data_IF_640348228537
#
_entry.id   IF_640348228537
#
_cell.length_a   1.000
_cell.length_b   1.000
_cell.length_c   1.000
_cell.angle_alpha   90.00
_cell.angle_beta   90.00
_cell.angle_gamma   90.00
#
_symmetry.space_group_name_H-M   'P 1'
#
loop_
_entity.id
_entity.type
_entity.pdbx_description
1 polymer ?
#
# COMPACT_ATOMS: atom_id res chain seq x y z
N UNK A 1 22.59 52.59 4.78
CA UNK A 1 23.55 53.87 4.75
C UNK A 1 24.42 53.63 3.28
N UNK A 2 24.30 54.11 1.93
CA UNK A 2 24.99 53.91 0.71
C UNK A 2 26.19 54.51 1.22
N UNK A 3 26.91 54.03 0.70
CA UNK A 3 28.71 53.66 0.83
C UNK A 3 29.37 55.31 0.70
N UNK A 4 28.87 55.97 -0.08
CA UNK A 4 28.79 57.24 -0.15
C UNK A 4 28.66 58.43 1.30
N UNK A 5 27.49 57.92 1.43
CA UNK A 5 26.88 58.79 2.69
C UNK A 5 27.96 58.26 3.90
N UNK A 6 28.43 57.32 4.41
CA UNK A 6 29.49 56.66 5.01
C UNK A 6 30.58 57.03 4.93
N UNK A 7 31.42 57.25 3.43
CA UNK A 7 32.67 58.52 3.68
C UNK A 7 32.40 59.65 3.92
N UNK A 8 31.02 60.56 3.41
CA UNK A 8 31.18 61.66 3.69
C UNK A 8 31.06 61.78 5.54
N UNK A 9 30.50 60.86 6.59
CA UNK A 9 30.25 61.35 8.14
C UNK A 9 31.70 60.84 7.97
N UNK A 10 32.25 59.88 7.74
CA UNK A 10 34.05 59.84 8.17
C UNK A 10 34.95 60.80 7.91
N UNK A 11 34.36 61.13 6.67
CA UNK A 11 35.00 62.86 6.65
C UNK A 11 35.16 64.09 7.36
N UNK A 12 33.16 64.07 7.65
CA UNK A 12 32.76 65.33 8.67
C UNK A 12 33.60 64.77 10.45
N UNK A 13 33.36 63.49 10.65
CA UNK A 13 34.35 63.47 12.56
C UNK A 13 35.91 63.15 11.79
N UNK A 14 36.14 63.35 11.08
CA UNK A 14 37.84 63.29 10.95
C UNK A 14 38.01 64.66 11.09
N UNK A 15 37.23 65.55 10.20
CA UNK A 15 37.36 67.17 10.06
C UNK A 15 37.21 67.68 11.46
N UNK A 16 36.44 67.47 12.45
CA UNK A 16 35.80 68.00 13.55
C UNK A 16 37.29 67.98 14.51
N UNK A 17 37.67 65.99 14.39
CA UNK A 17 38.44 65.88 15.39
C UNK A 17 39.52 66.13 14.70
N UNK A 18 40.09 66.95 13.36
CA UNK A 18 41.54 67.63 13.32
C UNK A 18 41.19 68.93 13.72
N UNK A 19 40.27 69.63 13.55
CA UNK A 19 39.56 70.81 14.55
C UNK A 19 40.02 71.30 15.76
N UNK A 20 39.36 69.96 16.36
CA UNK A 20 39.67 69.73 18.05
C UNK A 20 40.97 70.04 18.41
N UNK A 21 41.79 68.97 17.85
CA UNK A 21 42.74 68.41 17.85
C UNK A 21 43.43 69.79 17.74
N UNK A 22 43.73 70.91 17.08
CA UNK A 22 44.59 72.05 16.58
C UNK A 22 44.10 73.03 17.46
N UNK A 23 43.30 73.43 17.74
CA UNK A 23 42.53 73.98 18.60
C UNK A 23 43.22 73.64 20.10
N UNK A 24 43.50 72.77 20.83
CA UNK A 24 44.23 72.18 22.12
C UNK A 24 45.17 72.03 21.78
N UNK A 25 46.09 71.92 20.64
CA UNK A 25 47.35 72.24 20.16
C UNK A 25 48.15 73.55 20.13
N UNK A 26 47.23 74.61 19.88
CA UNK A 26 47.55 76.11 20.38
C UNK A 26 47.21 76.59 21.32
N UNK A 27 46.27 76.54 22.27
CA UNK A 27 45.62 76.69 23.66
C UNK A 27 44.72 75.71 24.27
N UNK A 28 45.75 75.19 25.23
CA UNK A 28 45.10 73.92 26.16
C UNK A 28 43.60 74.31 27.06
N UNK A 29 43.69 75.61 27.29
CA UNK A 29 42.44 75.97 27.96
C UNK A 29 41.43 75.74 26.75
N UNK A 30 41.70 75.99 25.25
CA UNK A 30 40.20 76.06 24.37
C UNK A 30 39.26 75.11 24.71
N UNK A 31 37.95 75.79 24.80
CA UNK A 31 36.59 75.09 24.83
C UNK A 31 36.40 74.05 23.67
N UNK A 32 36.80 72.88 23.61
CA UNK A 32 36.28 71.74 22.41
C UNK A 32 34.92 71.17 22.85
N UNK A 33 34.46 71.54 23.79
CA UNK A 33 32.84 70.15 24.33
C UNK A 33 32.11 70.03 22.90
N UNK A 34 31.98 71.36 22.27
CA UNK A 34 31.09 71.02 20.97
C UNK A 34 31.63 70.17 20.16
N UNK A 35 32.77 70.29 20.07
CA UNK A 35 33.31 69.20 18.44
C UNK A 35 33.64 67.76 18.95
N UNK A 36 33.98 67.76 20.32
CA UNK A 36 33.93 66.00 20.98
C UNK A 36 32.56 65.85 20.90
N UNK A 37 31.69 66.79 21.07
CA UNK A 37 30.03 65.87 20.96
C UNK A 37 29.58 65.74 19.91
N UNK A 38 29.71 66.55 19.02
CA UNK A 38 29.77 66.31 17.37
C UNK A 38 30.58 65.16 16.88
N UNK A 39 31.99 64.87 17.05
CA UNK A 39 32.86 63.52 16.81
C UNK A 39 31.55 61.91 17.36
N UNK A 40 31.09 62.11 18.73
CA UNK A 40 30.27 60.98 19.06
C UNK A 40 29.14 61.06 18.46
N UNK A 41 28.66 61.61 18.61
CA UNK A 41 27.58 61.77 17.99
C UNK A 41 27.54 61.21 16.34
N UNK A 42 28.79 61.76 15.30
CA UNK A 42 29.13 61.01 14.09
C UNK A 42 29.74 59.78 14.58
N UNK A 43 30.30 59.10 15.00
CA UNK A 43 30.44 58.05 15.84
C UNK A 43 29.66 57.39 15.90
N UNK A 44 28.57 57.89 16.64
CA UNK A 44 27.24 56.98 17.20
C UNK A 44 26.08 56.52 15.85
N UNK A 45 26.10 57.64 15.03
CA UNK A 45 25.54 57.19 13.73
C UNK A 45 26.36 56.87 12.71
N UNK A 46 27.56 56.32 13.01
CA UNK A 46 28.08 55.77 12.00
C UNK A 46 28.62 53.81 12.74
N UNK A 47 28.31 53.69 13.78
CA UNK A 47 28.35 52.55 14.02
C UNK A 47 26.62 51.85 13.92
N UNK A 48 25.50 52.77 14.46
CA UNK A 48 24.19 52.61 13.96
C UNK A 48 23.93 52.79 12.90
N UNK A 49 24.99 52.55 11.58
CA UNK A 49 25.14 52.79 10.70
C UNK A 49 25.57 51.57 9.69
N UNK A 50 26.23 50.61 10.55
CA UNK A 50 27.00 49.38 10.44
C UNK A 50 25.30 48.27 10.34
N UNK A 51 24.61 48.64 9.94
CA UNK A 51 23.57 47.47 8.87
C UNK A 51 24.10 46.40 9.23
N UNK A 52 23.82 45.83 9.86
CA UNK A 52 23.52 44.12 9.93
C UNK A 52 22.82 43.87 8.67
N UNK A 53 21.80 44.38 8.38
CA UNK A 53 20.50 44.27 7.16
C UNK A 53 22.13 43.31 6.55
N UNK A 54 22.84 43.27 5.68
CA UNK A 54 23.43 42.57 4.97
C UNK A 54 23.15 40.87 5.45
N UNK A 55 24.03 40.85 6.39
CA UNK A 55 24.38 39.55 7.32
C UNK A 55 22.91 39.03 7.23
N UNK A 56 22.11 39.59 7.86
CA UNK A 56 20.46 39.12 7.84
C UNK A 56 19.88 38.95 7.23
N UNK A 57 19.84 39.57 5.68
CA UNK A 57 19.12 39.12 4.58
C UNK A 57 19.97 37.57 3.83
N UNK A 58 21.23 37.35 4.08
CA UNK A 58 21.63 36.60 3.53
C UNK A 58 21.22 35.31 4.34
N UNK A 59 21.16 35.86 5.73
CA UNK A 59 20.99 34.24 6.55
C UNK A 59 19.08 33.90 6.38
N UNK A 60 18.57 35.25 5.85
CA UNK A 60 17.12 34.75 5.83
C UNK A 60 16.57 34.35 4.41
N UNK A 61 17.53 34.48 3.14
CA UNK A 61 17.46 33.74 2.18
C UNK A 61 18.12 32.28 2.18
N UNK A 62 19.15 31.88 3.18
CA UNK A 62 20.06 30.77 3.40
C UNK A 62 18.60 29.81 3.87
N UNK A 63 18.19 30.58 4.79
CA UNK A 63 17.05 29.38 5.99
C UNK A 63 15.88 29.46 4.83
N UNK A 64 15.47 30.64 3.80
CA UNK A 64 14.43 30.23 2.96
C UNK A 64 14.79 29.23 1.99
N UNK A 65 15.95 29.04 1.32
CA UNK A 65 16.26 28.02 0.69
C UNK A 65 16.42 26.72 1.23
N UNK A 66 17.07 26.33 2.36
CA UNK A 66 16.36 25.31 3.04
C UNK A 66 15.19 25.01 3.84
N UNK A 67 14.58 25.45 3.78
CA UNK A 67 13.03 25.42 3.95
C UNK A 67 12.45 24.87 2.60
N UNK A 68 12.75 25.28 1.59
CA UNK A 68 12.04 25.31 0.07
C UNK A 68 12.57 23.92 0.10
N UNK A 69 14.05 23.30 -0.30
CA UNK A 69 14.14 22.11 -0.06
C UNK A 69 14.13 21.01 0.96
N UNK A 70 13.59 21.76 2.33
CA UNK A 70 13.33 20.25 2.97
C UNK A 70 11.70 19.83 2.70
N UNK A 71 10.74 20.83 2.30
CA UNK A 71 9.65 20.57 1.57
C UNK A 71 9.74 20.17 0.68
N UNK A 72 10.67 20.12 -0.26
CA UNK A 72 10.51 19.18 -1.68
C UNK A 72 11.09 18.05 -1.51
N UNK A 73 12.09 18.22 -0.54
CA UNK A 73 12.46 17.04 -0.08
C UNK A 73 11.01 15.66 0.46
N UNK A 74 10.21 16.27 1.51
CA UNK A 74 9.41 15.74 2.66
C UNK A 74 8.42 15.39 1.21
N UNK A 75 7.84 15.83 0.41
CA UNK A 75 7.25 15.90 -0.61
C UNK A 75 7.66 14.28 -1.95
N UNK A 76 9.11 14.59 -2.00
CA UNK A 76 9.38 13.73 -2.78
C UNK A 76 9.54 11.93 -1.69
N UNK A 77 9.51 12.05 -0.94
CA UNK A 77 9.39 10.66 0.40
C UNK A 77 8.35 10.29 0.60
N UNK A 78 8.36 9.52 0.66
CA UNK A 78 6.66 8.48 0.65
C UNK A 78 6.88 7.66 2.10
N UNK A 79 5.63 7.68 2.18
CA UNK A 79 5.94 6.83 3.60
C UNK A 79 6.09 4.96 3.54
N UNK A 80 7.00 4.30 4.07
CA UNK A 80 7.24 3.14 3.63
C UNK A 80 6.02 1.54 4.02
N UNK A 81 4.86 2.26 4.64
CA UNK A 81 4.18 1.64 4.74
C UNK A 81 2.45 2.39 4.85
N UNK A 82 1.50 2.18 4.51
CA UNK A 82 0.29 2.81 4.39
C UNK A 82 -1.16 1.99 4.83
N UNK A 83 -1.51 2.48 5.29
CA UNK A 83 -3.20 1.90 5.99
C UNK A 83 -3.81 1.76 5.32
N UNK A 84 -4.38 0.85 4.35
CA UNK A 84 -5.49 0.81 3.26
C UNK A 84 -6.86 -0.30 3.61
N UNK A 85 -7.91 0.44 3.17
CA UNK A 85 -8.84 -0.53 3.59
C UNK A 85 -9.28 -0.38 1.67
N UNK A 86 -10.10 -1.81 1.34
CA UNK A 86 -10.79 -1.70 0.08
C UNK A 86 -11.93 -2.54 0.36
N UNK A 87 -12.57 -2.24 -0.69
CA UNK A 87 -13.75 -2.84 -0.92
C UNK A 87 -13.67 -2.99 -2.30
N UNK A 88 -14.00 -4.22 -3.25
CA UNK A 88 -14.37 -3.87 -4.38
C UNK A 88 -15.12 -5.07 -4.82
N UNK A 89 -15.77 -5.76 -6.28
CA UNK A 89 -15.94 -6.70 -6.77
C UNK A 89 -15.23 -6.46 -7.85
N UNK A 90 -14.90 -7.92 -8.69
CA UNK A 90 -14.28 -8.64 -9.81
C UNK A 90 -14.69 -9.77 -10.35
N UNK A 91 -14.29 -10.49 -11.20
CA UNK A 91 -14.52 -11.47 -11.33
C UNK A 91 -13.42 -12.07 -11.38
N UNK A 92 -12.02 -11.92 -10.98
CA UNK A 92 -10.66 -13.04 -10.46
C UNK A 92 -10.19 -11.83 -9.35
N UNK A 93 -9.98 -12.42 -8.42
CA UNK A 93 -8.53 -12.47 -7.52
C UNK A 93 -7.49 -12.56 -7.55
N UNK A 94 -6.16 -12.74 -7.61
CA UNK A 94 -5.20 -13.26 -7.06
C UNK A 94 -4.50 -12.98 -5.40
N UNK A 95 -4.66 -13.50 -4.69
CA UNK A 95 -3.57 -13.33 -3.59
C UNK A 95 -2.66 -14.34 -2.84
N UNK A 96 -1.42 -13.68 -2.22
CA UNK A 96 -0.66 -14.88 -1.64
C UNK A 96 -0.83 -15.16 0.16
N UNK A 97 -0.95 -16.14 0.39
CA UNK A 97 -1.28 -16.92 1.76
C UNK A 97 -0.02 -16.17 2.91
N UNK A 98 -0.40 -15.14 3.71
CA UNK A 98 0.59 -14.72 4.82
C UNK A 98 0.82 -16.30 5.93
N UNK A 99 -0.04 -16.47 6.78
CA UNK A 99 -0.20 -17.84 6.91
C UNK A 99 -0.72 -18.79 6.47
N UNK A 100 -0.45 -20.56 7.28
CA UNK A 100 -1.84 -21.07 6.69
C UNK A 100 -2.86 -20.76 7.18
N UNK A 101 -3.86 -20.89 6.21
CA UNK A 101 -5.43 -21.02 6.47
C UNK A 101 -5.78 -22.10 6.10
N UNK A 102 -7.11 -22.24 6.97
CA UNK A 102 -8.20 -23.22 7.14
C UNK A 102 -10.07 -22.62 6.91
N UNK A 103 -10.79 -23.29 6.15
CA UNK A 103 -11.78 -23.01 5.69
C UNK A 103 -12.57 -24.34 6.30
N UNK A 104 -13.35 -23.98 7.28
CA UNK A 104 -14.03 -25.15 7.78
C UNK A 104 -15.57 -25.47 8.13
N UNK A 105 -15.95 -24.20 7.39
CA UNK A 105 -17.60 -24.15 7.12
C UNK A 105 -17.94 -24.66 5.99
N UNK A 106 -18.83 -25.57 5.70
CA UNK A 106 -18.97 -26.59 4.90
C UNK A 106 -20.17 -25.56 3.48
N UNK A 107 -19.72 -25.25 2.47
CA UNK A 107 -20.07 -24.92 1.38
C UNK A 107 -21.66 -26.35 1.11
N UNK A 108 -22.86 -25.73 1.07
CA UNK A 108 -23.28 -27.01 0.50
C UNK A 108 -24.34 -26.86 -0.23
N UNK A 109 -24.86 -27.78 -1.33
CA UNK A 109 -25.62 -27.89 -2.18
C UNK A 109 -24.89 -27.57 -3.78
N UNK A 110 -23.55 -27.84 -3.78
CA UNK A 110 -22.89 -27.66 -4.93
C UNK A 110 -23.58 -28.61 -5.52
N UNK A 111 -23.95 -28.71 -7.26
CA UNK A 111 -23.94 -29.78 -8.38
C UNK A 111 -23.36 -30.34 -8.71
N UNK A 112 -21.62 -29.94 -9.09
CA UNK A 112 -21.07 -30.33 -9.49
C UNK A 112 -19.54 -29.91 -9.02
N UNK A 113 -18.77 -30.73 -8.77
CA UNK A 113 -17.30 -30.49 -8.02
C UNK A 113 -16.06 -30.79 -8.71
N UNK A 114 -15.17 -30.59 -9.60
CA UNK A 114 -14.37 -30.82 -10.34
C UNK A 114 -12.84 -30.87 -9.88
N UNK A 115 -12.09 -31.72 -9.63
CA UNK A 115 -10.47 -31.42 -8.89
C UNK A 115 -9.71 -31.91 -10.51
N UNK A 116 -8.77 -31.41 -10.47
CA UNK A 116 -7.56 -31.20 -10.97
C UNK A 116 -6.02 -31.19 -10.38
N UNK A 117 -5.44 -32.21 -10.81
CA UNK A 117 -4.04 -31.79 -10.53
C UNK A 117 -3.40 -32.12 -9.06
N UNK A 118 -4.26 -32.87 -8.58
CA UNK A 118 -3.57 -33.70 -7.09
C UNK A 118 -3.29 -34.40 -7.66
N UNK A 119 -1.48 -34.70 -6.41
CA UNK A 119 -1.29 -35.64 -6.15
C UNK A 119 -1.89 -36.94 -5.75
N UNK A 120 -2.85 -36.61 -4.59
CA UNK A 120 -3.47 -37.77 -3.97
C UNK A 120 -5.22 -37.56 -3.79
N UNK A 121 -5.98 -38.21 -4.27
CA UNK A 121 -7.10 -38.64 -4.12
C UNK A 121 -7.70 -39.56 -3.87
N UNK A 122 -8.14 -39.73 -2.46
CA UNK A 122 -8.57 -40.52 -1.40
C UNK A 122 -10.17 -40.93 -1.62
N UNK A 123 -10.35 -42.19 -2.30
CA UNK A 123 -11.90 -42.18 -2.83
C UNK A 123 -12.42 -43.06 -1.27
N UNK A 124 -13.81 -42.92 -1.08
CA UNK A 124 -14.41 -43.99 -0.49
C UNK A 124 -14.36 -45.28 -1.17
N UNK A 125 -14.39 -46.63 -0.04
CA UNK A 125 -14.02 -48.20 -0.79
C UNK A 125 -15.74 -48.32 -1.62
N UNK A 126 -16.96 -47.60 -1.05
CA UNK A 126 -17.68 -47.61 -2.21
C UNK A 126 -17.56 -47.08 -3.81
N UNK A 127 -16.91 -46.22 -3.89
CA UNK A 127 -16.22 -45.71 -5.21
C UNK A 127 -15.37 -46.46 -5.41
N UNK A 128 -15.31 -47.71 -6.30
CA UNK A 128 -14.78 -48.25 -6.90
C UNK A 128 -14.71 -47.55 -8.19
N UNK A 129 -13.42 -46.58 -8.12
CA UNK A 129 -12.77 -46.49 -9.12
C UNK A 129 -11.59 -46.97 -9.39
N UNK A 130 -11.05 -47.08 -10.95
CA UNK A 130 -9.87 -48.14 -11.14
C UNK A 130 -8.93 -46.82 -10.44
N UNK A 131 -7.81 -47.22 -8.99
CA UNK A 131 -7.36 -46.19 -8.83
C UNK A 131 -6.74 -45.50 -9.97
N UNK A 132 -7.43 -44.12 -9.76
CA UNK A 132 -6.55 -42.85 -9.90
C UNK A 132 -5.24 -42.65 -9.12
N UNK A 133 -4.19 -43.29 -10.00
CA UNK A 133 -2.52 -43.95 -9.39
C UNK A 133 -1.77 -42.69 -10.45
N UNK A 134 -2.13 -41.71 -11.60
CA UNK A 134 -1.45 -41.15 -11.92
C UNK A 134 -1.11 -39.69 -11.65
N UNK A 135 0.06 -39.07 -12.57
CA UNK A 135 0.92 -38.24 -11.82
C UNK A 135 -0.28 -36.71 -12.28
N UNK A 136 -0.95 -36.82 -13.03
CA UNK A 136 -2.43 -35.66 -13.63
C UNK A 136 -3.84 -36.24 -13.56
N UNK A 137 -4.56 -36.56 -12.66
CA UNK A 137 -5.61 -37.44 -12.42
C UNK A 137 -6.62 -36.24 -12.15
N UNK A 138 -8.00 -35.91 -12.80
CA UNK A 138 -9.11 -35.48 -12.51
C UNK A 138 -10.13 -36.31 -12.33
N UNK A 139 -10.72 -35.65 -11.36
CA UNK A 139 -12.03 -36.39 -10.49
C UNK A 139 -13.31 -35.53 -10.95
N UNK A 140 -14.51 -35.56 -11.43
CA UNK A 140 -15.37 -35.15 -11.87
C UNK A 140 -16.54 -35.62 -10.45
N UNK A 141 -17.54 -34.87 -10.14
CA UNK A 141 -18.85 -35.28 -9.23
C UNK A 141 -19.73 -34.53 -9.39
N UNK A 142 -20.70 -34.90 -9.65
CA UNK A 142 -21.95 -34.55 -10.21
C UNK A 142 -22.98 -35.05 -9.27
N UNK A 143 -24.38 -34.05 -9.22
CA UNK A 143 -25.66 -34.74 -8.56
C UNK A 143 -25.52 -34.74 -7.39
N UNK A 144 -26.43 -35.33 -6.59
CA UNK A 144 -26.50 -35.56 -5.74
C UNK A 144 -26.63 -33.98 -4.25
N UNK A 145 -26.28 -34.36 -2.75
CA UNK A 145 -25.77 -33.02 -1.97
C UNK A 145 -24.46 -33.69 -2.21
N UNK A 146 -24.00 -32.53 -2.55
CA UNK A 146 -21.95 -32.13 -2.94
C UNK A 146 -21.93 -31.10 -1.96
N UNK A 147 -20.76 -30.99 -1.37
CA UNK A 147 -20.39 -29.84 0.01
C UNK A 147 -18.96 -30.15 0.19
N UNK A 148 -18.06 -28.94 -0.03
CA UNK A 148 -16.22 -29.07 0.34
C UNK A 148 -16.78 -29.06 1.92
N UNK A 149 -16.17 -30.22 3.01
CA UNK A 149 -16.54 -30.16 3.94
C UNK A 149 -15.40 -29.30 4.75
N UNK A 150 -14.07 -29.52 3.99
CA UNK A 150 -12.83 -28.50 4.71
C UNK A 150 -11.88 -28.39 3.36
N UNK A 151 -10.92 -26.93 3.95
CA UNK A 151 -10.58 -26.52 2.97
C UNK A 151 -8.83 -26.10 3.81
N UNK A 152 -8.23 -26.80 2.99
CA UNK A 152 -6.53 -25.93 4.42
C UNK A 152 -5.65 -25.65 3.03
N UNK A 153 -5.25 -24.66 3.03
CA UNK A 153 -4.09 -24.18 2.19
C UNK A 153 -2.52 -23.59 3.31
N UNK A 154 -2.34 -23.66 2.77
CA UNK A 154 -0.14 -24.15 3.27
C UNK A 154 -0.35 -22.05 2.95
N UNK A 155 0.71 -21.75 4.03
CA UNK A 155 1.63 -20.38 4.05
C UNK A 155 2.16 -20.18 2.37
N UNK A 156 2.13 -19.17 2.20
CA UNK A 156 2.96 -18.79 0.51
C UNK A 156 2.10 -19.06 -0.25
N UNK A 157 1.65 -20.21 -0.21
CA UNK A 157 0.18 -20.47 -1.61
C UNK A 157 -0.15 -19.37 -2.12
N UNK A 158 0.05 -19.40 -3.66
CA UNK A 158 -0.78 -18.60 -4.23
C UNK A 158 -2.02 -18.89 -4.97
N UNK A 159 -2.97 -18.13 -4.55
CA UNK A 159 -4.11 -18.83 -4.52
C UNK A 159 -4.95 -17.68 -5.93
N UNK A 160 -5.09 -18.04 -6.91
CA UNK A 160 -6.51 -17.48 -7.83
C UNK A 160 -7.55 -17.72 -7.79
N UNK A 161 -8.83 -17.08 -7.23
CA UNK A 161 -10.16 -17.18 -7.57
C UNK A 161 -10.70 -16.72 -8.94
N UNK A 162 -11.25 -17.18 -9.63
CA UNK A 162 -12.10 -16.74 -10.98
C UNK A 162 -13.82 -17.09 -10.70
N UNK A 163 -14.94 -16.21 -10.84
CA UNK A 163 -15.66 -16.58 -11.29
C UNK A 163 -16.18 -16.45 -12.14
N UNK A 164 -17.18 -17.14 -12.55
CA UNK A 164 -17.91 -17.61 -14.07
C UNK A 164 -19.32 -17.69 -13.95
N UNK A 165 -20.19 -17.44 -14.81
CA UNK A 165 -21.71 -17.51 -14.19
C UNK A 165 -22.04 -18.19 -13.25
N UNK A 166 -22.03 -19.88 -13.34
CA UNK A 166 -22.52 -20.69 -12.77
C UNK A 166 -21.35 -21.61 -12.34
N UNK A 167 -20.22 -21.29 -12.12
CA UNK A 167 -19.18 -21.76 -11.33
C UNK A 167 -17.66 -20.68 -10.82
N UNK A 168 -17.01 -21.29 -9.86
CA UNK A 168 -15.81 -20.91 -9.29
C UNK A 168 -14.93 -21.59 -9.52
N UNK A 169 -13.70 -20.95 -9.84
CA UNK A 169 -12.39 -21.53 -10.55
C UNK A 169 -11.36 -21.29 -9.55
N UNK A 170 -11.08 -22.32 -8.04
CA UNK A 170 -9.90 -21.79 -7.45
C UNK A 170 -8.73 -22.85 -8.06
N UNK A 171 -7.36 -21.61 -7.91
CA UNK A 171 -6.41 -22.33 -8.72
C UNK A 171 -5.32 -22.04 -7.73
N UNK A 172 -4.48 -23.44 -7.20
CA UNK A 172 -3.64 -22.83 -6.06
C UNK A 172 -2.23 -23.21 -6.20
N UNK A 173 -1.17 -22.58 -6.41
CA UNK A 173 0.74 -22.52 -6.82
C UNK A 173 0.85 -22.45 -6.09
N UNK A 174 2.24 -23.10 -5.87
CA UNK A 174 3.67 -23.18 -4.87
C UNK A 174 3.59 -23.11 -2.87
N UNK A 175 2.27 -23.84 -3.22
CA UNK A 175 1.88 -24.64 -1.68
C UNK A 175 0.91 -25.53 -1.70
N UNK A 176 1.24 -26.10 -0.22
CA UNK A 176 -0.13 -27.60 -0.50
C UNK A 176 -1.32 -26.80 -0.17
N UNK A 177 -2.26 -27.26 -0.90
CA UNK A 177 -3.97 -27.45 -1.18
C UNK A 177 -3.98 -28.86 -0.54
N UNK A 178 -4.90 -29.12 0.56
CA UNK A 178 -6.02 -30.17 1.03
C UNK A 178 -7.31 -29.88 0.84
N UNK A 179 -8.10 -30.76 1.56
CA UNK A 179 -9.68 -30.58 1.75
C UNK A 179 -10.58 -32.23 1.51
N UNK A 180 -11.71 -32.00 2.12
CA UNK A 180 -12.11 -32.88 2.25
C UNK A 180 -13.68 -32.94 1.75
N UNK A 181 -14.38 -33.59 0.84
CA UNK A 181 -15.50 -33.30 -0.24
C UNK A 181 -16.60 -34.31 0.59
N UNK A 182 -17.82 -34.30 0.81
CA UNK A 182 -18.73 -34.65 1.68
C UNK A 182 -19.61 -35.23 0.06
N UNK A 183 -20.02 -36.55 0.02
CA UNK A 183 -21.15 -36.80 -1.13
C UNK A 183 -22.16 -37.70 -0.14
N UNK A 184 -23.85 -36.90 -0.59
CA UNK A 184 -24.78 -37.62 -0.37
C UNK A 184 -25.85 -37.69 -1.02
N UNK A 185 -26.56 -38.40 -1.11
CA UNK A 185 -27.36 -39.31 -2.13
C UNK A 185 -26.89 -39.30 -3.39
N UNK A 186 -27.37 -39.44 -4.49
CA UNK A 186 -27.85 -40.01 -6.34
C UNK A 186 -26.67 -39.26 -6.90
N UNK A 187 -24.85 -39.61 -6.65
CA UNK A 187 -24.61 -38.74 -7.45
C UNK A 187 -23.31 -39.45 -8.30
N UNK A 188 -23.33 -39.22 -9.76
CA UNK A 188 -21.97 -39.41 -10.72
C UNK A 188 -20.61 -39.01 -10.33
N UNK A 189 -20.12 -39.84 -10.14
CA UNK A 189 -18.77 -40.25 -9.62
C UNK A 189 -17.95 -40.34 -11.26
N UNK A 190 -17.34 -39.35 -11.92
CA UNK A 190 -16.00 -39.88 -13.12
C UNK A 190 -14.81 -39.18 -12.90
N UNK A 191 -13.52 -40.05 -13.47
CA UNK A 191 -12.32 -39.83 -13.10
C UNK A 191 -11.44 -40.16 -14.49
N UNK A 192 -10.68 -39.79 -14.78
CA UNK A 192 -9.60 -39.82 -15.68
C UNK A 192 -8.11 -39.32 -15.89
N UNK A 193 -7.37 -39.37 -16.57
CA UNK A 193 -6.23 -39.01 -16.96
C UNK A 193 -6.22 -37.86 -18.00
N UNK A 194 -5.13 -36.97 -17.77
CA UNK A 194 -4.84 -35.79 -18.80
C UNK A 194 -5.01 -35.79 -20.04
N UNK A 195 -4.36 -37.33 -20.15
CA UNK A 195 -3.63 -38.39 -21.77
C UNK A 195 -4.63 -38.26 -22.92
N UNK A 196 -5.83 -37.60 -22.15
CA UNK A 196 -6.91 -37.74 -23.50
C UNK A 196 -8.06 -39.16 -23.61
N UNK A 197 -7.15 -40.22 -22.93
CA UNK A 197 -7.58 -41.28 -22.24
C UNK A 197 -8.81 -41.40 -21.39
N UNK A 198 -10.15 -41.05 -22.10
CA UNK A 198 -11.98 -41.25 -21.78
C UNK A 198 -11.50 -42.97 -20.76
N UNK A 199 -10.46 -43.63 -20.00
CA UNK A 199 -10.72 -44.66 -19.19
C UNK A 199 -11.56 -44.37 -18.49
N UNK A 200 -13.05 -43.57 -18.37
CA UNK A 200 -13.88 -43.22 -17.31
C UNK A 200 -14.48 -44.59 -16.52
N UNK A 201 -13.59 -44.56 -15.37
CA UNK A 201 -14.02 -45.54 -14.39
C UNK A 201 -14.79 -44.96 -13.29
N UNK A 202 -15.76 -44.46 -13.93
CA UNK A 202 -17.27 -43.87 -13.31
C UNK A 202 -18.57 -44.21 -13.87
N UNK A 203 -19.26 -43.97 -12.78
CA UNK A 203 -20.97 -43.77 -12.72
C UNK A 203 -21.55 -43.77 -11.69
N UNK A 204 -23.13 -43.19 -12.06
CA UNK A 204 -23.81 -43.27 -10.69
C UNK A 204 -23.90 -44.14 -9.59
N UNK A 205 -23.93 -43.16 -8.45
CA UNK A 205 -23.54 -43.91 -7.42
C UNK A 205 -25.16 -43.72 -6.49
N UNK A 206 -25.35 -44.19 -5.39
CA UNK A 206 -26.63 -43.71 -4.57
C UNK A 206 -25.97 -44.46 -2.97
N UNK A 207 -25.61 -43.22 -2.29
CA UNK A 207 -24.58 -42.97 -0.96
C UNK A 207 -26.39 -42.60 0.29
N UNK A 208 -26.06 -43.68 0.77
CA UNK A 208 -27.51 -43.61 2.08
C UNK A 208 -26.55 -42.51 3.59
N UNK A 209 -25.42 -43.02 3.65
CA UNK A 209 -25.05 -42.08 4.74
C UNK A 209 -23.79 -40.93 3.74
N UNK A 210 -23.53 -39.72 4.34
CA UNK A 210 -22.16 -39.26 3.49
C UNK A 210 -20.82 -40.38 3.80
N UNK A 211 -20.63 -39.66 2.86
CA UNK A 211 -19.21 -40.28 1.93
C UNK A 211 -18.44 -39.39 1.72
N UNK A 212 -16.84 -39.59 2.50
CA UNK A 212 -16.08 -38.17 2.28
C UNK A 212 -14.91 -38.89 1.25
N UNK A 213 -14.28 -37.82 0.29
CA UNK A 213 -13.41 -37.98 -1.06
C UNK A 213 -12.63 -37.01 -0.54
N UNK A 214 -11.17 -37.28 0.35
CA UNK A 214 -9.99 -36.67 0.86
C UNK A 214 -8.88 -36.02 -0.50
N UNK A 215 -8.60 -35.32 -0.46
CA UNK A 215 -7.92 -34.30 -1.49
C UNK A 215 -6.39 -33.70 -0.85
N UNK A 216 -5.05 -33.81 -1.79
CA UNK A 216 -4.16 -33.50 -1.20
C UNK A 216 -3.30 -33.46 -2.80
N UNK A 217 -2.42 -31.91 -2.74
CA UNK A 217 -1.61 -31.55 -3.88
C UNK A 217 -0.24 -31.56 -3.19
N UNK A 218 0.72 -31.44 -3.88
CA UNK A 218 2.08 -31.75 -3.52
C UNK A 218 2.93 -30.51 -2.97
N UNK A 219 2.20 -29.57 -3.36
CA UNK A 219 2.36 -27.87 -3.20
C UNK A 219 3.48 -27.49 -3.35
N UNK A 220 4.81 -28.05 -4.39
CA UNK A 220 5.93 -27.55 -5.08
C UNK A 220 5.71 -27.40 -6.61
N UNK A 221 4.91 -28.08 -6.96
CA UNK A 221 4.46 -27.98 -8.45
C UNK A 221 4.42 -26.51 -9.54
N UNK A 222 4.26 -26.57 -10.52
CA UNK A 222 4.01 -25.51 -11.45
C UNK A 222 3.26 -25.63 -11.75
N UNK A 223 1.97 -27.10 -11.89
CA UNK A 223 0.87 -27.35 -12.30
C UNK A 223 0.28 -26.86 -11.17
N UNK A 224 -1.16 -25.84 -11.19
CA UNK A 224 -1.88 -25.18 -10.12
C UNK A 224 -2.74 -26.73 -10.22
N UNK A 225 -2.94 -26.58 -8.42
CA UNK A 225 -4.26 -27.42 -8.13
C UNK A 225 -4.98 -26.66 -8.70
N UNK A 226 -6.29 -27.25 -9.24
CA UNK A 226 -7.30 -27.08 -9.75
C UNK A 226 -8.88 -27.64 -9.04
N UNK A 227 -9.66 -26.42 -8.30
CA UNK A 227 -11.66 -27.00 -7.85
C UNK A 227 -11.75 -26.15 -8.52
N UNK A 228 -12.57 -27.08 -9.44
CA UNK A 228 -14.11 -26.02 -10.18
C UNK A 228 -15.62 -25.91 -9.19
N UNK A 229 -16.01 -25.72 -8.56
CA UNK A 229 -17.46 -25.68 -7.74
C UNK A 229 -18.29 -24.82 -8.67
N UNK A 230 -19.22 -25.78 -9.17
CA UNK A 230 -20.59 -25.07 -9.71
C UNK A 230 -21.63 -25.41 -8.81
N UNK A 231 -21.99 -24.19 -7.93
CA UNK A 231 -22.88 -23.79 -6.93
C UNK A 231 -23.87 -23.01 -6.95
N UNK A 232 -25.11 -22.82 -6.27
CA UNK A 232 -26.05 -22.21 -6.67
C UNK A 232 -25.98 -21.42 -5.52
N UNK A 233 -25.40 -21.62 -4.19
CA UNK A 233 -25.06 -20.59 -2.97
C UNK A 233 -23.60 -20.15 -3.07
N UNK A 234 -23.95 -19.01 -2.22
CA UNK A 234 -22.53 -17.65 -2.76
C UNK A 234 -21.13 -18.70 -1.72
N UNK A 235 -20.13 -18.77 -2.02
CA UNK A 235 -19.12 -19.03 -1.27
C UNK A 235 -18.69 -18.16 -0.31
N UNK A 236 -18.37 -17.90 0.82
CA UNK A 236 -17.87 -16.72 2.17
C UNK A 236 -16.49 -17.50 2.42
N UNK A 237 -15.49 -16.84 2.17
CA UNK A 237 -14.20 -16.85 2.85
C UNK A 237 -13.77 -15.48 3.78
N UNK A 238 -13.68 -15.73 4.95
CA UNK A 238 -13.28 -15.13 6.45
C UNK A 238 -11.80 -14.51 7.13
N UNK A 239 -11.29 -13.31 7.14
CA UNK A 239 -10.35 -13.40 7.82
C UNK A 239 -8.91 -13.96 7.52
N UNK A 240 -8.85 -14.34 6.48
CA UNK A 240 -7.79 -14.94 5.36
C UNK A 240 -6.36 -13.66 5.24
N UNK A 241 -5.37 -13.42 5.97
CA UNK A 241 -3.93 -12.96 6.15
C UNK A 241 -3.52 -13.88 4.69
N UNK A 242 -3.05 -12.16 4.26
CA UNK A 242 -2.23 -12.40 2.92
C UNK A 242 -1.33 -11.48 2.64
N UNK A 243 -0.26 -11.48 2.29
CA UNK A 243 1.19 -11.03 1.81
C UNK A 243 1.02 -9.98 0.59
N UNK A 244 0.03 -10.32 -1.05
CA UNK A 244 -0.03 -9.53 -1.44
C UNK A 244 -1.56 -10.12 -1.85
N UNK A 245 -2.16 -8.62 -2.57
CA UNK A 245 -3.62 -8.96 -3.06
C UNK A 245 -3.53 -8.35 -4.85
N UNK A 246 -4.12 -8.65 -5.41
CA UNK A 246 -3.90 -8.29 -6.88
C UNK A 246 -5.18 -8.56 -7.99
N UNK A 247 -5.62 -7.82 -8.71
CA UNK A 247 -7.05 -8.02 -9.46
C UNK A 247 -6.71 -8.25 -11.48
N UNK A 248 -5.51 -8.95 -10.91
CA UNK A 248 -5.21 -8.87 -12.80
C UNK A 248 -5.03 -10.38 -13.19
N UNK A 249 -5.67 -10.72 -14.56
CA UNK A 249 -5.69 -11.91 -14.89
C UNK A 249 -4.96 -11.96 -15.75
N UNK A 250 -3.59 -13.26 -15.75
CA UNK A 250 -2.75 -13.29 -16.97
C UNK A 250 -3.27 -13.89 -17.97
N UNK A 251 -3.06 -13.07 -18.99
CA UNK A 251 -3.55 -13.70 -20.52
C UNK A 251 -2.25 -13.97 -21.17
N UNK A 252 -2.25 -15.34 -21.54
CA UNK A 252 -1.21 -15.71 -22.56
C UNK A 252 -1.30 -14.41 -24.05
N UNK A 253 -0.30 -13.84 -24.54
CA UNK A 253 -0.26 -13.26 -25.72
C UNK A 253 0.44 -14.96 -26.53
N UNK A 254 0.61 -14.01 -27.65
CA UNK A 254 1.36 -15.24 -28.82
C UNK A 254 2.93 -15.32 -28.09
N UNK A 255 3.75 -16.58 -28.35
CA UNK A 255 5.27 -16.69 -28.16
C UNK A 255 5.61 -16.32 -26.51
N UNK A 256 5.23 -16.97 -25.74
CA UNK A 256 5.62 -16.58 -24.64
C UNK A 256 5.88 -15.02 -24.05
N UNK A 257 4.52 -14.46 -24.69
CA UNK A 257 4.01 -13.20 -23.90
C UNK A 257 3.05 -13.38 -23.12
N UNK A 258 2.95 -12.72 -21.63
CA UNK A 258 1.72 -12.16 -21.04
C UNK A 258 1.25 -10.79 -20.55
N UNK A 259 -0.05 -10.82 -21.12
CA UNK A 259 -1.02 -9.56 -20.85
C UNK A 259 -1.47 -9.49 -19.81
N UNK A 260 -1.51 -8.71 -18.56
CA UNK A 260 -2.48 -8.89 -17.56
C UNK A 260 -3.60 -7.34 -17.83
N UNK A 261 -4.66 -8.54 -17.49
CA UNK A 261 -5.80 -7.83 -17.91
C UNK A 261 -6.64 -7.55 -16.22
N UNK A 262 -7.06 -6.41 -16.00
CA UNK A 262 -7.67 -6.10 -15.19
C UNK A 262 -9.11 -6.89 -15.04
N UNK A 263 -9.12 -7.49 -13.79
CA UNK A 263 -10.76 -7.58 -13.25
C UNK A 263 -11.45 -6.94 -12.59
N UNK A 264 -11.43 -6.19 -12.00
CA UNK A 264 -12.02 -4.98 -11.53
C UNK A 264 -13.37 -4.83 -12.15
N UNK A 265 -14.34 -4.90 -11.65
CA UNK A 265 -15.55 -4.19 -11.97
C UNK A 265 -15.97 -3.06 -11.17
N UNK A 266 -15.52 -2.94 -10.02
CA UNK A 266 -15.77 -1.61 -9.38
C UNK A 266 -15.47 -1.58 -7.80
N UNK A 267 -15.43 -0.33 -7.58
CA UNK A 267 -14.64 -0.59 -5.60
C UNK A 267 -14.18 1.02 -5.37
N UNK A 268 -13.73 0.85 -4.66
CA UNK A 268 -12.74 1.82 -3.58
C UNK A 268 -11.74 1.77 -2.50
N UNK A 269 -10.72 1.91 -2.65
CA UNK A 269 -9.53 1.94 -1.70
C UNK A 269 -9.35 3.07 -0.85
N UNK A 270 -9.75 2.89 0.54
CA UNK A 270 -9.36 4.37 1.42
C UNK A 270 -7.97 3.80 2.17
N UNK A 271 -7.20 5.46 1.83
CA UNK A 271 -6.31 5.03 2.31
C UNK A 271 -6.21 5.62 4.22
N UNK A 272 -5.83 4.80 5.06
CA UNK A 272 -6.52 5.42 6.47
C UNK A 272 -5.34 6.42 6.81
N UNK A 273 -4.43 6.64 6.65
CA UNK A 273 -3.86 7.56 7.29
C UNK A 273 -3.70 9.56 6.57
N UNK A 274 -4.92 9.09 5.25
CA UNK A 274 -5.25 10.47 5.03
C UNK A 274 -6.72 10.55 4.84
N UNK A 275 -7.77 9.40 5.05
CA UNK A 275 -9.07 9.30 4.82
C UNK A 275 -9.17 9.46 3.12
N UNK A 276 -8.25 9.78 2.08
CA UNK A 276 -8.81 10.19 1.19
C UNK A 276 -8.97 8.30 -0.02
N UNK A 277 -10.37 8.32 -0.25
CA UNK A 277 -11.19 7.65 -1.00
C UNK A 277 -10.30 7.91 -2.23
N UNK A 278 -10.01 6.42 -3.14
CA UNK A 278 -9.73 6.62 -4.26
C UNK A 278 -10.62 5.52 -4.68
N UNK A 279 -11.28 5.70 -6.34
CA UNK A 279 -12.99 5.19 -6.65
C UNK A 279 -11.90 4.36 -7.55
N UNK A 280 -12.36 3.08 -7.71
CA UNK A 280 -11.21 1.89 -8.35
C UNK A 280 -12.87 1.63 -9.53
N UNK A 281 -12.37 1.80 -10.73
CA UNK A 281 -13.36 1.58 -11.88
C UNK A 281 -12.80 0.39 -13.00
N UNK A 282 -14.22 -0.37 -13.54
CA UNK A 282 -13.56 -1.33 -14.69
C UNK A 282 -12.32 -1.10 -15.24
N UNK A 283 -11.01 -1.90 -15.47
CA UNK A 283 -10.52 -1.65 -16.31
C UNK A 283 -9.01 -1.07 -15.66
N UNK A 284 -9.10 -0.76 -13.96
CA UNK A 284 -7.62 0.08 -13.29
C UNK A 284 -7.53 -1.41 -12.79
N UNK A 285 -6.18 -1.39 -12.84
CA UNK A 285 -5.09 -2.25 -12.18
C UNK A 285 -4.81 -2.07 -10.83
N UNK A 286 -5.21 -2.85 -9.74
CA UNK A 286 -4.47 -2.73 -8.22
C UNK A 286 -3.71 -3.72 -7.72
N UNK A 287 -2.62 -3.56 -7.43
CA UNK A 287 -1.48 -4.27 -6.74
C UNK A 287 -1.39 -3.93 -5.50
N UNK A 288 -1.71 -4.85 -4.55
CA UNK A 288 -1.16 -4.06 -2.96
C UNK A 288 -0.38 -5.30 -2.49
N UNK A 289 0.78 -4.71 -1.92
CA UNK A 289 1.57 -5.57 -1.27
C UNK A 289 1.68 -5.76 0.59
N UNK A 290 1.03 -6.44 1.36
CA UNK A 290 0.63 -6.51 2.39
C UNK A 290 1.69 -6.64 3.35
N UNK A 291 1.35 -5.64 4.30
CA UNK A 291 3.07 -5.37 5.61
C UNK A 291 2.14 -5.90 6.68
N UNK A 292 1.99 -5.75 8.01
CA UNK A 292 1.93 -6.26 8.75
C UNK A 292 0.11 -6.14 9.45
N UNK A 293 -0.51 -7.24 9.68
CA UNK A 293 -2.22 -6.98 9.67
C UNK A 293 -3.00 -7.09 8.71
N UNK A 294 -2.14 -6.83 7.19
CA UNK A 294 -2.74 -7.46 6.25
C UNK A 294 -3.25 -8.59 5.35
N UNK A 295 -5.34 -8.30 5.63
CA UNK A 295 -6.01 -9.53 5.65
C UNK A 295 -7.05 -9.32 4.78
N UNK A 296 -7.60 -10.43 4.23
CA UNK A 296 -8.42 -10.30 3.24
C UNK A 296 -10.22 -10.60 4.36
N UNK A 297 -10.47 -9.50 4.73
CA UNK A 297 -11.54 -9.43 5.88
C UNK A 297 -12.87 -10.02 5.32
N UNK A 298 -13.40 -10.14 4.67
CA UNK A 298 -14.34 -10.73 3.45
C UNK A 298 -14.21 -10.77 2.41
N UNK A 299 -14.62 -12.59 1.44
CA UNK A 299 -14.23 -12.29 0.16
C UNK A 299 -15.73 -13.62 -0.17
N UNK A 300 -16.30 -12.76 -1.07
CA UNK A 300 -17.85 -13.63 -1.73
C UNK A 300 -17.29 -13.75 -2.93
N UNK A 301 -17.67 -14.94 -2.76
CA UNK A 301 -18.20 -15.39 -4.57
C UNK A 301 -19.12 -16.09 -4.71
N UNK A 302 -19.85 -15.17 -5.93
CA UNK A 302 -20.80 -15.18 -6.41
C UNK A 302 -20.88 -15.04 -8.22
N UNK A 303 -21.80 -14.37 -8.67
CA UNK A 303 -21.86 -14.31 -10.09
C UNK A 303 -20.33 -13.61 -10.28
N UNK A 304 -19.99 -12.69 -8.87
CA UNK A 304 -18.67 -11.86 -8.79
C UNK A 304 -17.93 -11.98 -7.48
N UNK A 305 -16.90 -12.01 -7.43
CA UNK A 305 -15.59 -11.80 -6.34
C UNK A 305 -16.09 -10.44 -5.87
N UNK A 306 -16.66 -10.21 -4.20
CA UNK A 306 -16.74 -9.19 -4.04
C UNK A 306 -15.47 -9.75 -2.67
N UNK A 307 -14.34 -8.57 -2.75
CA UNK A 307 -13.17 -8.48 -1.54
C UNK A 307 -13.48 -7.40 -0.91
N UNK A 308 -13.56 -7.85 0.94
CA UNK A 308 -13.06 -6.97 1.41
C UNK A 308 -11.49 -6.73 2.05
N UNK A 309 -10.97 -5.83 2.07
CA UNK A 309 -9.38 -6.12 2.63
C UNK A 309 -8.96 -4.51 3.13
N UNK A 310 -8.67 -5.17 4.79
CA UNK A 310 -7.56 -4.19 5.41
C UNK A 310 -6.28 -5.08 6.00
N UNK A 311 -5.42 -3.66 6.34
CA UNK A 311 -4.20 -4.10 6.87
C UNK A 311 -3.41 -2.68 5.99
N UNK A 312 -1.85 -2.10 6.94
CA UNK A 312 -0.97 -1.91 6.26
C UNK A 312 -0.39 -2.63 5.35
N UNK A 313 -0.05 -2.15 3.99
CA UNK A 313 0.80 -2.06 3.00
C UNK A 313 2.06 -1.21 2.59
N UNK A 314 2.56 -2.35 2.48
CA UNK A 314 4.08 -2.06 1.92
C UNK A 314 4.45 -0.87 0.57
N UNK A 315 3.26 -1.71 -0.55
CA UNK A 315 3.24 -0.94 -1.74
C UNK A 315 2.03 -1.13 -2.35
N UNK A 316 1.20 0.24 -2.33
CA UNK A 316 0.05 0.00 -3.23
C UNK A 316 0.22 0.59 -4.07
N UNK A 317 -0.09 0.02 -5.89
CA UNK A 317 -0.18 0.42 -6.81
C UNK A 317 -0.66 0.12 -7.78
N UNK A 318 -1.52 1.39 -8.35
CA UNK A 318 -2.83 1.34 -9.00
C UNK A 318 -2.59 1.75 -10.13
N UNK A 319 -2.84 1.63 -11.48
CA UNK A 319 -2.95 2.07 -12.93
C UNK A 319 -4.15 2.45 -13.48
N UNK A 320 -4.25 3.39 -13.44
CA UNK A 320 -5.67 3.72 -14.45
C UNK A 320 -5.25 4.72 -15.43
N UNK A 321 -5.65 3.96 -16.53
CA UNK A 321 -5.75 3.91 -18.14
C UNK A 321 -4.03 4.35 -18.78
N UNK A 322 -3.65 3.64 -18.08
CA UNK A 322 -2.20 3.39 -18.06
C UNK A 322 -1.09 4.48 -17.13
N UNK A 323 -1.76 5.35 -16.53
CA UNK A 323 -0.33 5.69 -15.51
C UNK A 323 -0.62 5.18 -14.47
N UNK A 324 0.44 5.10 -13.92
CA UNK A 324 0.92 4.20 -12.66
C UNK A 324 0.38 5.72 -11.45
N UNK A 325 -0.04 5.02 -10.40
CA UNK A 325 -0.04 5.85 -9.22
C UNK A 325 0.21 4.82 -8.09
N UNK A 326 1.19 5.06 -6.83
CA UNK A 326 1.84 4.75 -5.61
C UNK A 326 0.29 5.82 -5.10
N UNK A 327 -0.38 4.75 -4.06
CA UNK A 327 -1.52 5.27 -3.18
C UNK A 327 -1.29 5.34 -1.67
N UNK A 328 0.02 5.46 -1.72
CA UNK A 328 0.99 5.52 -0.48
C UNK A 328 0.81 7.00 0.01
N UNK A 329 1.06 7.59 0.82
CA UNK A 329 1.06 9.03 0.92
C UNK A 329 2.24 9.88 0.80
N UNK A 330 3.01 10.75 0.85
CA UNK A 330 3.94 11.11 0.94
C UNK A 330 4.29 11.84 2.22
N UNK A 331 4.91 11.86 2.79
CA UNK A 331 5.54 12.39 4.47
C UNK A 331 4.69 13.84 4.49
N UNK A 332 4.72 14.80 3.38
CA UNK A 332 3.98 16.09 3.80
C UNK A 332 2.36 15.85 3.25
N UNK A 333 1.73 14.66 2.92
CA UNK A 333 0.80 14.61 2.91
C UNK A 333 -0.09 13.86 4.28
N UNK A 334 0.88 13.21 4.68
CA UNK A 334 0.60 12.53 6.13
C UNK A 334 0.58 13.11 7.09
N UNK A 335 1.88 14.48 6.86
CA UNK A 335 2.00 15.24 8.16
C UNK A 335 0.19 16.31 7.93
N UNK A 336 0.17 16.84 7.00
CA UNK A 336 -0.94 17.85 6.66
C UNK A 336 -2.56 17.31 7.10
N UNK A 337 -2.63 15.88 6.75
CA UNK A 337 -4.20 15.40 7.20
C UNK A 337 -3.45 14.53 8.95
N UNK A 338 -2.52 14.88 9.72
CA UNK A 338 -2.54 14.53 10.64
C UNK A 338 -2.50 16.06 11.85
N UNK A 339 -3.79 16.28 12.23
CA UNK A 339 -4.33 17.21 13.25
C UNK A 339 -3.34 17.77 14.07
N UNK A 340 -2.65 16.50 14.93
CA UNK A 340 -2.09 16.65 15.87
C UNK A 340 -0.91 16.98 15.35
N UNK A 341 -0.18 16.63 14.29
CA UNK A 341 1.40 16.94 13.95
C UNK A 341 1.18 18.55 13.35
N UNK A 342 0.29 19.14 12.69
CA UNK A 342 0.11 20.53 12.35
C UNK A 342 -0.25 21.25 13.27
N UNK A 343 -0.52 21.07 14.81
CA UNK A 343 -0.67 22.11 16.16
C UNK A 343 0.90 21.56 16.60
N UNK A 344 1.47 20.92 16.29
CA UNK A 344 2.76 20.88 17.46
C UNK A 344 3.66 21.78 16.24
N UNK A 345 3.33 21.67 15.22
CA UNK A 345 4.41 22.28 13.69
C UNK A 345 4.03 23.75 13.87
N UNK A 346 2.73 24.00 14.19
CA UNK A 346 2.12 25.53 14.61
C UNK A 346 2.66 26.29 15.82
N UNK A 347 2.46 25.36 16.84
CA UNK A 347 3.55 25.37 17.76
C UNK A 347 4.74 25.89 18.03
N UNK A 348 5.43 25.10 17.37
CA UNK A 348 7.06 25.20 17.10
C UNK A 348 7.18 26.31 16.32
N UNK A 349 6.53 26.77 15.55
CA UNK A 349 6.62 28.23 14.69
C UNK A 349 6.29 29.27 15.71
N UNK A 350 5.26 29.10 16.23
CA UNK A 350 4.85 30.12 16.78
C UNK A 350 5.82 31.01 18.30
N UNK A 351 6.65 29.70 18.82
CA UNK A 351 7.35 29.53 19.89
C UNK A 351 9.00 30.00 19.33
N UNK A 352 9.05 30.12 18.04
CA UNK A 352 10.22 30.26 17.16
C UNK A 352 10.13 31.64 17.14
N UNK A 353 9.16 31.77 16.81
CA UNK A 353 8.77 33.79 15.79
C UNK A 353 9.21 34.31 17.23
N UNK A 354 8.45 33.35 18.67
CA UNK A 354 8.56 34.24 20.05
C UNK A 354 9.54 34.56 20.68
N UNK A 355 10.41 33.51 20.55
CA UNK A 355 12.44 33.57 20.86
C UNK A 355 12.71 34.47 20.10
N UNK A 356 12.57 34.68 18.87
CA UNK A 356 13.44 35.59 18.35
C UNK A 356 13.07 36.83 18.11
N UNK A 357 11.89 37.58 18.25
CA UNK A 357 11.15 38.40 18.61
C UNK A 357 12.23 38.95 20.05
N UNK A 358 11.54 38.17 21.08
CA UNK A 358 12.31 38.24 22.89
C UNK A 358 13.63 38.45 22.88
N UNK A 359 14.80 37.86 21.54
CA UNK A 359 16.07 37.88 20.99
C UNK A 359 16.46 39.52 21.08
N UNK A 360 15.79 39.88 19.78
CA UNK A 360 15.66 41.44 19.51
C UNK A 360 15.17 42.48 20.29
N UNK A 361 14.30 42.07 21.38
CA UNK A 361 14.03 42.78 22.66
C UNK A 361 14.84 42.77 23.35
N UNK A 362 15.85 41.68 23.77
CA UNK A 362 16.95 41.90 24.86
C UNK A 362 18.27 42.05 23.91
N UNK A 363 18.36 41.66 23.20
CA UNK A 363 19.70 42.42 22.41
C UNK A 363 19.63 43.14 21.66
N UNK A 364 18.95 44.40 21.58
CA UNK A 364 19.18 45.00 20.17
C UNK A 364 20.11 45.64 19.95
#
# INVERSE_FOLDING_TARGET
MKRSQRRLLERRRDDYLSRAAKALSQDPAADVAAEVERVETYGKLIQAGRVTGRRERTIAAIVGIICVTLAAATQMVRMPSAGITLVAEATSVTFMLADPWRWEHPASGAHAIRLENFEAIDLPPTVIAKEASGDRDWIDVSGGNLSVASLSLAEGSRVTLEAEPDAIDLFVVGGRLSGDLTLLGDVEVTAGTDDGGTDSAGGARSFALPEIVSFASPGDGIVPAHILIRDETPLTFQDVRVTSLSFARETPLEAGQTAFRSTIREGQVIVSDTQTVVPLNRGDHLELRGGEGARLVHLGLDESISVAFEGEVERAQLVQAGVHRDLRPTLLEYVYHNERLVFMWSALGFLWGFLWSARKTLFP
#
